data_IF_564442612785
#
_entry.id   IF_564442612785
#
_cell.length_a   1.000
_cell.length_b   1.000
_cell.length_c   1.000
_cell.angle_alpha   90.00
_cell.angle_beta   90.00
_cell.angle_gamma   90.00
#
_symmetry.space_group_name_H-M   'P 1'
#
loop_
_entity.id
_entity.type
_entity.pdbx_description
1 polymer ?
#
# COMPACT_ATOMS: atom_id res chain seq x y z
N UNK A 1 20.12 7.43 18.83
CA UNK A 1 20.52 7.77 17.61
C UNK A 1 18.89 7.08 16.97
N UNK A 2 17.97 8.38 17.09
CA UNK A 2 16.52 7.89 16.57
C UNK A 2 16.38 8.07 14.49
N UNK A 3 16.29 6.75 14.48
CA UNK A 3 16.61 6.83 12.99
C UNK A 3 14.49 7.37 12.32
N UNK A 4 15.31 8.56 11.78
CA UNK A 4 13.76 9.24 11.61
C UNK A 4 13.31 8.86 10.13
N UNK A 5 12.46 7.10 10.61
CA UNK A 5 11.70 6.49 9.09
C UNK A 5 11.13 6.91 8.62
N UNK A 6 10.95 8.49 8.46
CA UNK A 6 10.21 9.24 7.38
C UNK A 6 11.50 9.39 5.87
N UNK A 7 13.08 9.56 6.47
CA UNK A 7 13.65 9.59 5.52
C UNK A 7 14.49 8.61 4.62
N UNK A 8 14.03 7.13 5.39
CA UNK A 8 14.31 6.36 4.84
C UNK A 8 13.80 6.06 3.06
N UNK A 9 12.89 6.39 2.57
CA UNK A 9 12.20 6.41 1.27
C UNK A 9 13.14 7.71 0.12
N UNK A 10 14.06 8.26 0.73
CA UNK A 10 14.90 9.50 0.42
C UNK A 10 16.26 8.78 0.29
N UNK A 11 16.71 7.73 1.65
CA UNK A 11 17.95 7.19 1.48
C UNK A 11 18.24 6.14 0.64
N UNK A 12 16.90 5.07 0.63
CA UNK A 12 16.75 3.98 -0.85
C UNK A 12 16.95 4.27 -1.92
N UNK A 13 16.80 5.73 -2.08
CA UNK A 13 16.57 6.40 -3.59
C UNK A 13 14.94 6.08 -4.14
N UNK A 14 14.37 5.54 -3.39
CA UNK A 14 12.91 5.25 -4.54
C UNK A 14 11.72 6.11 -3.89
N UNK A 15 11.85 7.40 -3.92
CA UNK A 15 11.00 8.27 -2.66
C UNK A 15 9.99 8.58 -3.37
N UNK A 16 9.92 8.51 -4.82
CA UNK A 16 9.01 8.99 -5.69
C UNK A 16 8.66 10.66 -6.00
N UNK A 17 7.88 11.10 -6.33
CA UNK A 17 7.37 12.67 -6.54
C UNK A 17 6.77 13.19 -4.83
N UNK A 18 7.60 14.02 -4.60
CA UNK A 18 7.48 14.63 -3.09
C UNK A 18 6.06 15.15 -2.92
N UNK A 19 5.25 15.30 -1.97
CA UNK A 19 3.93 15.49 -1.29
C UNK A 19 3.91 17.18 -1.63
N UNK A 20 4.92 18.02 -2.07
CA UNK A 20 4.17 19.36 -2.00
C UNK A 20 4.81 19.59 -3.42
N UNK A 21 4.96 18.70 -4.35
CA UNK A 21 5.14 18.78 -5.70
C UNK A 21 3.58 18.78 -6.69
N UNK A 22 4.05 19.84 -7.74
CA UNK A 22 2.70 20.39 -8.65
C UNK A 22 1.78 18.68 -9.02
N UNK A 23 0.19 19.14 -8.82
CA UNK A 23 -0.45 17.65 -8.64
C UNK A 23 -0.15 17.22 -10.23
N UNK A 24 0.36 18.13 -11.41
CA UNK A 24 0.55 17.26 -12.56
C UNK A 24 1.23 16.48 -12.42
N UNK A 25 2.45 16.76 -11.61
CA UNK A 25 3.32 15.95 -11.55
C UNK A 25 3.35 14.16 -10.27
N UNK A 26 2.19 14.63 -9.78
CA UNK A 26 1.73 13.42 -9.04
C UNK A 26 0.31 12.79 -9.37
N UNK A 27 -0.06 13.14 -10.59
CA UNK A 27 -1.04 12.95 -11.49
C UNK A 27 -0.23 11.66 -12.53
N UNK A 28 0.61 12.45 -12.88
CA UNK A 28 1.86 11.48 -13.86
C UNK A 28 2.35 10.57 -13.26
N UNK A 29 2.46 10.42 -12.37
CA UNK A 29 3.37 9.49 -11.36
C UNK A 29 2.58 8.48 -11.74
N UNK A 30 1.82 8.46 -10.71
CA UNK A 30 0.47 7.38 -10.54
C UNK A 30 0.08 6.99 -11.86
N UNK A 31 0.08 7.53 -13.49
CA UNK A 31 -0.39 7.07 -14.41
C UNK A 31 0.88 6.18 -14.85
N UNK A 32 2.13 6.72 -14.47
CA UNK A 32 3.47 6.15 -15.50
C UNK A 32 3.74 4.92 -14.69
N UNK A 33 3.34 4.69 -13.67
CA UNK A 33 3.65 3.48 -12.35
C UNK A 33 3.34 1.92 -12.67
N UNK A 34 2.21 2.09 -13.11
CA UNK A 34 1.07 0.84 -13.07
C UNK A 34 1.72 0.70 -14.39
N UNK A 35 1.94 1.40 -16.21
CA UNK A 35 2.46 0.86 -17.29
C UNK A 35 4.23 0.37 -16.78
N UNK A 36 4.58 0.87 -15.96
CA UNK A 36 6.11 0.76 -15.98
C UNK A 36 6.27 -0.63 -14.73
N UNK A 37 5.35 -0.81 -13.76
CA UNK A 37 5.31 -1.86 -13.12
C UNK A 37 4.96 -3.36 -14.06
N UNK A 38 3.95 -3.17 -14.72
CA UNK A 38 3.91 -4.17 -15.97
C UNK A 38 4.75 -4.87 -16.62
N UNK A 39 5.45 -3.83 -17.27
CA UNK A 39 6.61 -3.80 -18.08
C UNK A 39 8.12 -4.18 -17.62
N UNK A 40 8.14 -4.38 -16.05
CA UNK A 40 8.94 -4.65 -15.00
C UNK A 40 8.60 -6.06 -15.11
N UNK A 41 7.36 -6.50 -14.97
CA UNK A 41 7.47 -8.20 -14.75
C UNK A 41 7.53 -9.05 -15.87
N UNK A 42 8.03 -7.78 -16.75
CA UNK A 42 7.97 -9.23 -18.33
C UNK A 42 9.80 -9.39 -17.80
N UNK A 43 10.72 -9.03 -17.08
CA UNK A 43 12.18 -8.84 -16.96
C UNK A 43 12.44 -10.28 -16.67
N UNK A 44 11.21 -10.70 -15.50
CA UNK A 44 11.73 -12.34 -14.79
C UNK A 44 11.88 -12.94 -16.18
N UNK A 45 10.45 -13.29 -16.64
CA UNK A 45 10.27 -14.01 -18.20
C UNK A 45 10.92 -13.86 -18.83
N UNK A 46 11.41 -12.30 -19.56
CA UNK A 46 12.73 -12.62 -20.47
C UNK A 46 13.60 -13.43 -20.14
N UNK A 47 14.29 -13.20 -19.46
CA UNK A 47 15.55 -13.77 -18.77
C UNK A 47 14.83 -15.43 -18.71
N UNK A 48 14.15 -15.99 -17.91
CA UNK A 48 13.30 -17.15 -18.15
C UNK A 48 13.24 -17.55 -19.66
N UNK A 49 12.87 -16.83 -20.86
CA UNK A 49 12.75 -17.23 -22.10
C UNK A 49 14.36 -17.41 -22.72
N UNK A 50 15.09 -16.47 -22.15
CA UNK A 50 16.39 -16.28 -22.72
C UNK A 50 17.04 -17.79 -21.88
N UNK A 51 16.95 -18.11 -20.84
CA UNK A 51 17.84 -19.11 -20.46
C UNK A 51 17.26 -20.42 -21.19
N UNK A 52 16.01 -20.60 -21.40
CA UNK A 52 15.30 -21.81 -22.42
C UNK A 52 15.42 -21.84 -24.03
N UNK A 53 15.99 -20.92 -23.93
CA UNK A 53 15.86 -20.47 -25.42
C UNK A 53 14.30 -20.51 -26.71
N UNK A 54 13.22 -19.80 -25.71
CA UNK A 54 12.34 -19.98 -26.13
C UNK A 54 11.84 -19.07 -27.40
N UNK A 55 12.49 -17.82 -27.42
CA UNK A 55 12.56 -16.81 -27.85
C UNK A 55 13.48 -16.28 -28.74
N UNK A 56 13.34 -15.61 -30.11
CA UNK A 56 15.02 -15.41 -31.27
C UNK A 56 15.37 -13.83 -29.98
N UNK A 57 17.07 -14.01 -29.89
CA UNK A 57 17.22 -12.64 -29.64
C UNK A 57 17.08 -11.56 -29.92
N UNK A 58 16.46 -11.47 -30.95
CA UNK A 58 16.24 -10.29 -31.35
C UNK A 58 15.03 -9.65 -30.96
N UNK A 59 13.98 -10.25 -30.51
CA UNK A 59 12.88 -10.22 -30.32
C UNK A 59 12.84 -10.01 -28.61
N UNK A 60 13.23 -10.71 -27.79
CA UNK A 60 13.79 -10.90 -26.35
C UNK A 60 14.34 -8.97 -26.49
N UNK A 61 15.69 -8.94 -27.09
CA UNK A 61 16.11 -7.35 -27.33
C UNK A 61 15.05 -6.09 -27.83
N UNK A 62 14.25 -6.71 -28.40
CA UNK A 62 13.41 -5.19 -28.92
C UNK A 62 12.37 -4.98 -27.82
N UNK A 63 12.31 -6.44 -27.11
CA UNK A 63 11.08 -6.53 -25.83
C UNK A 63 11.81 -5.73 -24.64
N UNK A 64 12.91 -5.80 -24.25
CA UNK A 64 14.00 -5.24 -23.47
C UNK A 64 14.31 -3.82 -23.56
N UNK A 65 14.67 -3.70 -25.20
CA UNK A 65 14.27 -2.07 -24.78
C UNK A 65 13.23 -1.30 -24.62
N UNK A 66 12.03 -1.57 -25.01
CA UNK A 66 10.57 -1.32 -24.82
C UNK A 66 10.83 -1.24 -23.43
N UNK A 67 11.16 -1.99 -22.61
CA UNK A 67 10.38 -1.98 -20.97
C UNK A 67 11.67 -0.96 -20.59
N UNK A 68 13.01 -0.53 -20.87
CA UNK A 68 14.23 0.24 -20.60
C UNK A 68 13.36 1.60 -21.40
N UNK A 69 13.22 1.56 -22.38
CA UNK A 69 12.29 3.06 -22.89
C UNK A 69 10.78 3.50 -21.98
N UNK A 70 10.37 2.68 -21.31
CA UNK A 70 8.85 2.87 -20.82
C UNK A 70 10.20 3.69 -19.16
N UNK A 71 11.24 2.90 -18.81
CA UNK A 71 11.49 3.64 -17.79
C UNK A 71 12.08 4.76 -17.64
N UNK A 72 12.78 5.07 -18.53
CA UNK A 72 13.46 6.21 -18.90
C UNK A 72 12.28 7.24 -19.48
N UNK A 73 11.35 7.01 -19.87
CA UNK A 73 10.25 7.41 -20.11
C UNK A 73 9.63 8.52 -19.33
N UNK A 74 9.51 7.22 -18.33
CA UNK A 74 8.68 7.84 -16.82
C UNK A 74 9.61 8.87 -15.97
N UNK A 75 11.08 8.56 -16.17
CA UNK A 75 12.19 9.43 -15.49
C UNK A 75 12.53 10.69 -15.95
N UNK A 76 12.18 10.93 -17.26
CA UNK A 76 12.54 12.00 -17.74
C UNK A 76 11.21 12.97 -17.39
N UNK A 77 9.65 12.45 -18.10
CA UNK A 77 8.51 12.85 -18.09
C UNK A 77 8.59 13.53 -16.30
N UNK A 78 8.63 12.52 -15.61
CA UNK A 78 8.68 13.32 -13.92
C UNK A 78 10.09 14.17 -13.75
N UNK A 79 10.88 13.94 -14.50
CA UNK A 79 12.15 15.15 -13.75
C UNK A 79 11.79 16.47 -14.33
N UNK A 80 10.61 16.30 -15.84
CA UNK A 80 10.18 17.77 -16.38
C UNK A 80 9.00 18.50 -15.68
N UNK A 81 8.47 17.49 -15.21
CA UNK A 81 7.31 18.14 -13.90
C UNK A 81 7.69 18.81 -12.88
N UNK A 82 8.95 18.40 -12.49
CA UNK A 82 8.99 18.48 -11.22
C UNK A 82 9.70 20.14 -10.81
N UNK A 83 9.79 20.76 -9.93
CA UNK A 83 9.85 21.99 -9.93
C UNK A 83 11.65 21.87 -9.14
N UNK A 84 12.00 21.22 -8.50
CA UNK A 84 13.22 20.96 -8.14
C UNK A 84 13.83 19.84 -8.70
N UNK A 85 14.50 19.66 -9.40
CA UNK A 85 15.07 18.71 -10.63
C UNK A 85 15.93 17.64 -9.83
N UNK A 86 17.53 18.60 -8.99
CA UNK A 86 18.24 17.91 -8.31
C UNK A 86 17.46 17.26 -6.97
N UNK A 87 16.49 17.77 -6.15
CA UNK A 87 15.48 16.88 -5.08
C UNK A 87 15.38 15.95 -5.61
N UNK A 88 14.55 15.85 -6.82
CA UNK A 88 13.94 14.76 -7.25
C UNK A 88 15.12 13.41 -7.71
N UNK A 89 16.42 14.08 -8.48
CA UNK A 89 17.29 13.06 -8.69
C UNK A 89 18.12 12.49 -7.41
N UNK A 90 18.01 13.26 -6.52
CA UNK A 90 18.79 12.84 -4.98
C UNK A 90 17.65 11.62 -4.19
N UNK A 91 16.69 11.80 -4.44
CA UNK A 91 15.64 11.24 -3.57
C UNK A 91 15.28 10.31 -4.57
N UNK A 92 15.57 10.08 -6.02
CA UNK A 92 15.13 8.68 -6.82
C UNK A 92 16.37 8.50 -7.33
N UNK A 93 17.72 8.22 -6.66
CA UNK A 93 18.96 8.23 -7.20
C UNK A 93 18.88 6.38 -7.83
N UNK A 94 18.74 5.43 -7.57
CA UNK A 94 17.81 3.95 -7.86
C UNK A 94 17.72 4.38 -9.08
N UNK A 95 16.27 5.06 -9.50
CA UNK A 95 15.71 5.12 -10.80
C UNK A 95 16.92 5.38 -11.52
N UNK A 96 18.09 6.23 -10.93
CA UNK A 96 19.09 6.67 -12.21
C UNK A 96 19.70 5.36 -12.36
N UNK A 97 20.43 4.81 -11.42
CA UNK A 97 20.62 3.51 -11.48
C UNK A 97 20.18 2.47 -12.71
N UNK A 98 18.90 2.47 -12.35
CA UNK A 98 18.56 1.78 -13.41
C UNK A 98 17.97 1.77 -14.40
N UNK A 99 18.54 3.33 -15.31
CA UNK A 99 18.56 3.55 -16.29
C UNK A 99 19.64 3.77 -16.64
N UNK A 100 20.58 4.13 -15.93
CA UNK A 100 22.06 3.92 -16.23
C UNK A 100 22.67 2.11 -16.48
N UNK A 101 22.24 1.75 -15.38
CA UNK A 101 22.46 0.02 -15.71
C UNK A 101 21.65 -0.68 -16.88
N UNK A 102 20.95 -0.25 -17.11
CA UNK A 102 20.22 -0.82 -18.74
C UNK A 102 20.55 -0.26 -19.54
N UNK A 103 21.74 0.81 -19.63
CA UNK A 103 22.27 1.35 -21.14
C UNK A 103 23.35 0.38 -21.72
N UNK A 104 24.65 -0.22 -20.74
CA UNK A 104 25.19 -1.46 -21.53
C UNK A 104 25.17 -2.58 -22.01
N UNK A 105 23.75 -2.62 -21.32
CA UNK A 105 23.11 -4.06 -21.74
C UNK A 105 22.58 -3.94 -23.41
N UNK A 106 22.46 -2.53 -23.68
CA UNK A 106 21.59 -2.00 -25.37
C UNK A 106 22.69 -2.47 -26.11
N UNK A 107 24.20 -2.09 -25.38
CA UNK A 107 25.27 -2.29 -26.91
C UNK A 107 26.12 -3.04 -26.24
N UNK A 108 26.70 -3.80 -25.35
CA UNK A 108 27.23 -4.48 -25.04
C UNK A 108 27.27 -6.25 -24.78
N UNK A 109 26.90 -6.93 -25.82
CA UNK A 109 26.18 -8.61 -25.83
C UNK A 109 27.68 -9.18 -25.71
N UNK A 110 28.69 -8.84 -25.45
CA UNK A 110 29.48 -9.50 -24.59
C UNK A 110 29.56 -10.51 -23.50
N UNK A 111 29.42 -11.69 -23.42
CA UNK A 111 29.19 -12.99 -22.89
C UNK A 111 29.69 -12.72 -21.19
N UNK A 112 30.80 -12.46 -20.84
CA UNK A 112 31.43 -12.38 -19.73
C UNK A 112 30.74 -10.91 -18.38
N UNK A 113 30.05 -10.27 -19.28
CA UNK A 113 28.99 -8.98 -18.77
C UNK A 113 28.10 -9.41 -18.06
N UNK A 114 27.26 -10.53 -19.12
CA UNK A 114 26.15 -11.02 -18.56
C UNK A 114 25.89 -11.40 -17.25
N UNK A 115 26.64 -12.06 -16.88
CA UNK A 115 26.07 -12.62 -15.14
C UNK A 115 26.22 -11.61 -14.31
N UNK A 116 27.36 -10.21 -14.35
CA UNK A 116 27.46 -9.36 -13.45
C UNK A 116 25.87 -8.76 -13.75
N UNK A 117 25.94 -8.42 -14.91
CA UNK A 117 24.95 -7.30 -15.22
C UNK A 117 23.26 -8.04 -14.87
N UNK A 118 23.52 -9.47 -15.02
CA UNK A 118 21.90 -10.21 -14.83
C UNK A 118 21.52 -10.42 -13.10
N UNK A 119 23.23 -10.53 -12.57
CA UNK A 119 22.50 -10.24 -10.72
C UNK A 119 21.81 -9.04 -10.03
N UNK A 120 22.87 -7.71 -11.32
CA UNK A 120 22.43 -6.53 -10.60
C UNK A 120 20.32 -6.51 -11.14
N UNK A 121 20.17 -6.81 -12.30
CA UNK A 121 18.98 -6.93 -12.77
C UNK A 121 17.73 -7.62 -11.55
N UNK A 122 18.57 -8.30 -11.04
CA UNK A 122 17.57 -9.25 -9.75
C UNK A 122 17.93 -8.30 -8.63
N UNK A 123 18.65 -7.53 -8.40
CA UNK A 123 18.86 -6.61 -7.72
C UNK A 123 17.93 -5.88 -7.64
N UNK A 124 17.44 -5.04 -9.09
CA UNK A 124 16.55 -4.37 -9.47
C UNK A 124 15.22 -4.86 -9.31
N UNK A 125 14.57 -5.89 -9.10
CA UNK A 125 13.63 -6.86 -8.64
C UNK A 125 13.22 -6.46 -6.82
N UNK A 126 14.23 -6.76 -6.41
CA UNK A 126 13.74 -6.25 -4.43
C UNK A 126 14.19 -5.25 -4.74
N UNK A 127 14.46 -3.91 -5.54
CA UNK A 127 13.96 -2.54 -5.24
C UNK A 127 12.87 -2.13 -5.53
N UNK A 128 12.57 -2.90 -6.58
CA UNK A 128 11.08 -2.42 -6.92
C UNK A 128 10.01 -2.89 -5.88
N UNK A 129 10.37 -4.12 -5.30
CA UNK A 129 9.53 -5.00 -3.98
C UNK A 129 10.14 -3.53 -3.08
N UNK A 130 10.81 -3.37 -3.11
CA UNK A 130 10.63 -2.08 -1.56
C UNK A 130 9.93 -0.92 -1.83
N UNK A 131 9.98 -0.64 -2.93
CA UNK A 131 9.08 0.83 -3.66
C UNK A 131 7.48 0.42 -3.54
N UNK A 132 7.09 -1.09 -3.82
CA UNK A 132 5.84 -1.60 -4.10
C UNK A 132 5.32 -1.46 -2.59
N UNK A 133 5.91 -2.19 -1.86
CA UNK A 133 5.69 -2.47 -0.74
C UNK A 133 5.55 -0.96 0.50
N UNK A 134 6.10 -0.01 -0.20
CA UNK A 134 6.27 1.27 0.48
C UNK A 134 5.01 2.26 0.02
N UNK A 135 4.63 2.08 -0.84
CA UNK A 135 3.30 2.78 -1.80
C UNK A 135 2.11 2.13 -0.87
N UNK A 136 2.05 0.74 -0.68
CA UNK A 136 1.24 0.18 -0.04
C UNK A 136 1.33 0.38 1.71
N UNK A 137 2.62 0.49 2.03
CA UNK A 137 2.07 1.16 3.74
C UNK A 137 1.84 2.51 3.85
N UNK A 138 1.77 3.57 2.69
CA UNK A 138 1.80 4.97 2.32
C UNK A 138 0.35 4.61 2.41
N UNK A 139 -0.26 3.92 1.68
CA UNK A 139 -2.07 3.91 1.46
C UNK A 139 -2.20 3.14 2.76
N UNK A 140 -1.92 2.65 3.67
CA UNK A 140 -2.48 2.63 4.90
C UNK A 140 -3.39 3.61 5.31
N UNK A 141 -3.28 4.19 5.03
CA UNK A 141 -4.31 5.60 4.94
C UNK A 141 -5.40 5.69 4.36
N UNK A 142 -5.40 4.87 3.58
CA UNK A 142 -6.63 4.60 2.49
C UNK A 142 -6.83 2.84 2.16
N UNK A 143 -7.09 2.11 3.19
CA UNK A 143 -7.77 0.84 2.77
C UNK A 143 -7.58 0.03 1.49
N UNK A 144 -6.55 -0.32 1.13
CA UNK A 144 -6.73 -0.94 -0.44
C UNK A 144 -6.33 -2.61 -0.15
N UNK A 145 -6.45 -3.50 1.11
CA UNK A 145 -6.07 -4.81 0.77
C UNK A 145 -5.92 -5.29 -1.01
N UNK A 146 -6.59 -4.79 -1.66
CA UNK A 146 -5.92 -4.76 -3.03
C UNK A 146 -4.25 -4.63 -3.19
N UNK A 147 -4.08 -3.54 -3.12
CA UNK A 147 -2.38 -3.09 -2.96
C UNK A 147 -1.56 -3.83 -2.85
N UNK A 148 -1.76 -4.74 -1.54
CA UNK A 148 -1.10 -5.69 -0.86
C UNK A 148 -1.01 -6.87 -2.06
N UNK A 149 -2.48 -7.37 -2.11
CA UNK A 149 -2.59 -8.49 -2.67
C UNK A 149 -2.02 -8.19 -4.46
N UNK A 150 -1.75 -7.39 -4.89
CA UNK A 150 -1.16 -7.09 -6.57
C UNK A 150 0.15 -6.78 -6.03
N UNK A 151 0.95 -7.00 -4.69
CA UNK A 151 2.31 -6.51 -4.39
C UNK A 151 2.61 -8.33 -4.06
N UNK A 152 2.11 -8.88 -3.59
CA UNK A 152 2.10 -10.55 -3.20
C UNK A 152 2.03 -11.41 -4.40
N UNK A 153 1.50 -11.30 -5.68
CA UNK A 153 1.37 -11.53 -6.39
C UNK A 153 2.32 -11.13 -7.80
N UNK A 154 2.60 -10.02 -7.49
CA UNK A 154 4.12 -9.52 -8.36
C UNK A 154 5.35 -10.36 -7.94
N UNK A 155 5.16 -10.17 -6.50
CA UNK A 155 6.48 -11.10 -5.87
C UNK A 155 6.36 -12.18 -6.20
N UNK A 156 5.20 -13.41 -6.22
CA UNK A 156 5.07 -14.82 -6.59
C UNK A 156 5.52 -15.26 -7.62
N UNK A 157 5.03 -13.93 -9.19
CA UNK A 157 5.06 -14.31 -10.34
C UNK A 157 6.82 -13.85 -10.43
N UNK A 158 7.21 -12.78 -10.11
CA UNK A 158 8.46 -12.55 -10.06
C UNK A 158 9.87 -13.64 -9.68
N UNK A 159 9.69 -13.75 -8.31
CA UNK A 159 10.30 -14.56 -8.16
C UNK A 159 10.31 -15.94 -8.34
N UNK A 160 8.99 -16.65 -8.44
CA UNK A 160 8.74 -18.28 -8.64
C UNK A 160 8.69 -18.26 -10.07
N UNK A 161 8.98 -17.55 -11.37
CA UNK A 161 9.64 -17.48 -12.80
C UNK A 161 11.24 -17.24 -12.92
N UNK A 162 11.64 -16.71 -11.62
CA UNK A 162 13.43 -16.41 -11.98
C UNK A 162 13.55 -17.72 -11.33
N UNK A 163 13.07 -18.48 -10.22
CA UNK A 163 13.57 -19.68 -9.32
C UNK A 163 13.64 -20.61 -10.60
N UNK A 164 12.57 -20.99 -11.56
CA UNK A 164 12.76 -21.58 -12.25
C UNK A 164 13.65 -21.65 -13.27
N UNK A 165 14.56 -20.93 -13.63
CA UNK A 165 15.50 -20.66 -14.60
C UNK A 165 16.74 -20.65 -13.99
N UNK A 166 17.16 -20.50 -12.93
CA UNK A 166 18.16 -20.71 -11.97
C UNK A 166 18.28 -21.98 -11.12
N UNK A 167 17.20 -22.53 -11.31
CA UNK A 167 17.80 -23.55 -9.78
C UNK A 167 17.56 -25.15 -10.77
N UNK A 168 18.21 -25.83 -10.74
CA UNK A 168 18.25 -26.81 -11.33
C UNK A 168 16.77 -28.15 -10.86
N UNK A 169 16.92 -27.68 -9.80
CA UNK A 169 15.79 -28.58 -8.65
C UNK A 169 14.43 -28.09 -9.43
N UNK A 170 13.67 -26.84 -10.02
CA UNK A 170 13.01 -26.07 -10.39
C UNK A 170 12.74 -26.41 -12.03
N UNK A 171 11.78 -27.56 -11.96
CA UNK A 171 11.84 -28.05 -13.59
C UNK A 171 11.12 -26.65 -14.31
N UNK A 172 10.15 -26.35 -14.11
CA UNK A 172 8.99 -25.87 -14.97
C UNK A 172 8.97 -24.14 -14.45
N UNK A 173 8.13 -23.35 -15.17
CA UNK A 173 7.81 -21.83 -14.56
C UNK A 173 6.94 -22.59 -13.20
N UNK A 174 5.74 -23.28 -13.42
CA UNK A 174 4.55 -23.61 -12.63
C UNK A 174 5.13 -24.42 -11.39
N UNK A 175 6.04 -24.81 -11.46
CA UNK A 175 6.96 -25.32 -10.67
C UNK A 175 7.60 -24.17 -9.63
N UNK A 176 7.88 -23.57 -10.41
CA UNK A 176 8.52 -22.05 -9.87
C UNK A 176 7.23 -21.26 -8.60
N UNK A 177 6.20 -21.46 -9.85
CA UNK A 177 5.39 -20.33 -9.04
C UNK A 177 4.39 -21.48 -7.88
N UNK A 178 4.49 -22.24 -7.93
CA UNK A 178 3.99 -23.29 -7.04
C UNK A 178 4.79 -22.84 -5.63
N UNK A 179 5.95 -23.44 -5.81
CA UNK A 179 6.75 -22.83 -4.86
C UNK A 179 6.46 -21.68 -4.17
N UNK A 180 6.77 -20.96 -5.50
CA UNK A 180 6.53 -19.52 -4.27
C UNK A 180 5.28 -19.52 -3.65
N UNK A 181 4.00 -19.06 -3.98
CA UNK A 181 2.77 -19.62 -3.08
C UNK A 181 3.32 -20.19 -2.04
N UNK A 182 3.69 -21.34 -1.94
CA UNK A 182 3.58 -22.18 -0.79
C UNK A 182 4.82 -21.57 0.18
N UNK A 183 5.67 -20.97 -0.45
CA UNK A 183 6.50 -20.44 0.98
C UNK A 183 5.91 -19.37 1.19
N UNK A 184 5.53 -18.30 0.44
CA UNK A 184 5.26 -17.07 0.76
C UNK A 184 3.78 -17.11 1.47
N UNK A 185 2.56 -18.27 1.51
CA UNK A 185 1.84 -18.37 2.22
C UNK A 185 2.56 -19.59 3.71
N UNK A 186 3.84 -19.74 3.99
CA UNK A 186 3.97 -20.43 5.02
C UNK A 186 3.68 -21.59 4.94
N UNK A 187 2.95 -22.32 4.21
CA UNK A 187 2.55 -23.90 4.38
C UNK A 187 3.86 -24.82 3.86
N UNK A 188 4.64 -24.61 2.99
CA UNK A 188 6.11 -25.23 2.81
C UNK A 188 5.93 -27.15 2.83
N UNK A 189 5.22 -27.12 1.84
CA UNK A 189 5.32 -29.09 1.70
C UNK A 189 6.14 -29.33 1.32
N UNK A 190 7.30 -28.54 0.96
CA UNK A 190 8.64 -29.59 0.56
C UNK A 190 8.99 -30.58 -0.49
N UNK A 191 8.04 -30.31 -1.74
CA UNK A 191 7.53 -31.18 -3.04
C UNK A 191 8.42 -30.60 -3.74
N UNK A 192 8.73 -28.89 -3.68
CA UNK A 192 9.74 -28.46 -4.79
C UNK A 192 10.29 -27.17 -3.62
N UNK A 193 11.65 -27.45 -4.25
CA UNK A 193 12.75 -26.12 -3.01
C UNK A 193 13.96 -25.90 -3.72
N UNK A 194 13.86 -24.76 -4.52
CA UNK A 194 15.16 -24.34 -4.87
C UNK A 194 16.42 -25.13 -3.63
N UNK A 195 17.82 -25.74 -4.76
CA UNK A 195 19.01 -26.34 -4.13
C UNK A 195 19.85 -25.62 -4.04
N UNK A 196 19.87 -24.59 -5.30
CA UNK A 196 21.18 -23.45 -5.38
C UNK A 196 21.67 -22.40 -4.55
N UNK A 197 22.40 -21.80 -4.80
CA UNK A 197 22.62 -21.27 -3.58
C UNK A 197 22.24 -20.17 -3.96
N UNK A 198 21.87 -19.15 -5.43
CA UNK A 198 20.92 -18.56 -5.93
C UNK A 198 19.24 -18.56 -5.62
N UNK A 199 19.15 -19.68 -5.62
CA UNK A 199 17.76 -19.92 -5.88
C UNK A 199 17.37 -19.44 -4.27
N UNK A 200 18.47 -19.93 -2.99
CA UNK A 200 18.01 -20.10 -1.59
C UNK A 200 17.84 -18.72 -1.40
N UNK A 201 19.21 -17.59 -1.85
CA UNK A 201 19.07 -16.71 -1.93
C UNK A 201 17.64 -15.81 -2.35
N UNK A 202 17.19 -16.03 -3.28
CA UNK A 202 15.65 -15.62 -3.42
C UNK A 202 14.68 -16.33 -2.84
N UNK A 203 14.97 -17.42 -2.11
CA UNK A 203 13.74 -17.95 -0.94
C UNK A 203 14.04 -17.57 0.06
N UNK A 204 15.01 -17.26 0.75
CA UNK A 204 15.27 -15.86 2.27
C UNK A 204 14.63 -14.39 1.80
N UNK A 205 14.69 -13.98 0.47
CA UNK A 205 14.42 -12.70 0.07
C UNK A 205 12.58 -13.03 0.09
N UNK A 206 11.85 -13.56 -0.33
CA UNK A 206 10.44 -14.23 -0.49
C UNK A 206 10.06 -14.45 1.27
N UNK A 207 10.52 -15.07 1.65
CA UNK A 207 10.19 -15.18 3.18
C UNK A 207 10.43 -13.79 3.56
N UNK A 208 11.37 -12.98 3.86
CA UNK A 208 11.57 -11.80 4.52
C UNK A 208 10.13 -11.02 4.25
N UNK A 209 9.69 -10.96 2.41
CA UNK A 209 8.47 -10.42 2.08
C UNK A 209 7.39 -10.92 2.50
N UNK A 210 7.34 -12.13 2.74
CA UNK A 210 6.10 -12.97 2.85
C UNK A 210 5.95 -12.64 4.51
N UNK A 211 6.43 -12.43 5.55
CA UNK A 211 6.52 -11.71 6.64
C UNK A 211 5.51 -10.56 6.79
N UNK A 212 6.16 -9.31 5.82
CA UNK A 212 5.77 -8.07 5.97
C UNK A 212 4.49 -7.96 5.15
N UNK A 213 4.18 -8.60 4.45
CA UNK A 213 2.87 -8.68 3.28
C UNK A 213 1.61 -9.46 4.22
N UNK A 214 2.07 -10.48 4.91
CA UNK A 214 1.47 -11.16 5.97
C UNK A 214 0.48 -9.88 7.20
N UNK A 215 1.94 -9.07 7.84
CA UNK A 215 1.72 -8.14 8.41
C UNK A 215 0.58 -7.17 8.28
N UNK A 216 0.73 -7.01 6.44
CA UNK A 216 -0.20 -5.77 6.03
C UNK A 216 -1.87 -6.65 6.09
N UNK A 217 -1.62 -7.41 5.53
CA UNK A 217 -3.41 -8.06 5.33
C UNK A 217 -3.61 -8.26 7.02
N UNK A 218 -3.20 -8.34 7.88
CA UNK A 218 -3.61 -8.48 9.34
C UNK A 218 -3.80 -6.82 9.75
N UNK A 219 -2.86 -6.08 9.52
CA UNK A 219 -3.38 -5.16 9.51
C UNK A 219 -4.18 -4.09 9.25
N UNK A 220 -4.10 -4.69 7.81
CA UNK A 220 -5.45 -4.07 6.71
C UNK A 220 -6.62 -4.66 7.80
N UNK A 221 -6.98 -5.67 7.93
CA UNK A 221 -8.46 -6.48 8.37
C UNK A 221 -8.30 -6.10 9.80
N UNK A 222 -7.49 -5.62 10.56
CA UNK A 222 -7.56 -5.24 11.50
C UNK A 222 -8.06 -3.30 11.87
N UNK A 223 -7.66 -2.92 11.04
CA UNK A 223 -8.13 -1.62 10.91
C UNK A 223 -9.27 -1.57 10.28
N UNK A 224 -9.91 -2.51 9.36
CA UNK A 224 -11.40 -2.83 9.19
C UNK A 224 -12.45 -2.89 10.18
N UNK A 225 -12.44 -3.41 10.77
CA UNK A 225 -12.62 -4.12 12.22
C UNK A 225 -12.92 -3.18 13.54
N UNK A 226 -11.97 -2.38 13.49
CA UNK A 226 -11.60 -1.27 14.23
C UNK A 226 -12.56 0.36 14.02
N UNK A 227 -12.91 0.67 12.23
CA UNK A 227 -13.43 1.49 11.76
C UNK A 227 -14.89 0.93 11.97
N UNK A 228 -15.07 -0.27 11.73
CA UNK A 228 -16.66 -0.57 12.27
C UNK A 228 -17.20 -0.68 13.53
N UNK A 229 -16.06 -0.58 14.98
CA UNK A 229 -16.49 -0.70 16.04
C UNK A 229 -16.39 0.96 16.47
N UNK A 230 -15.46 1.91 15.34
CA UNK A 230 -15.76 3.10 15.58
C UNK A 230 -17.04 3.56 15.21
N UNK A 231 -17.62 3.20 14.01
CA UNK A 231 -18.88 3.70 13.45
C UNK A 231 -19.90 3.87 13.98
N UNK A 232 -20.35 1.99 14.44
CA UNK A 232 -21.09 1.69 15.77
C UNK A 232 -21.41 2.38 17.14
N UNK A 233 -19.75 2.60 17.65
CA UNK A 233 -19.83 3.21 18.82
C UNK A 233 -20.16 5.04 18.80
N UNK A 234 -19.97 5.67 17.12
CA UNK A 234 -20.45 6.85 17.19
C UNK A 234 -21.96 6.74 16.97
N UNK A 235 -22.39 6.17 15.91
CA UNK A 235 -24.00 6.18 16.31
C UNK A 235 -25.12 5.54 17.63
N UNK A 236 -24.03 5.01 18.37
CA UNK A 236 -24.83 4.69 19.93
C UNK A 236 -24.63 6.21 20.54
N UNK A 237 -23.17 6.73 20.78
CA UNK A 237 -23.19 8.12 21.48
C UNK A 237 -24.22 8.87 20.79
N UNK A 238 -24.47 8.81 19.21
CA UNK A 238 -24.99 9.91 18.83
C UNK A 238 -27.06 9.70 19.19
N UNK A 239 -27.31 8.50 19.17
CA UNK A 239 -28.00 7.76 19.43
C UNK A 239 -28.38 8.43 21.30
N UNK A 240 -27.72 8.06 22.28
CA UNK A 240 -27.73 8.88 23.63
C UNK A 240 -27.86 9.69 23.86
N UNK A 241 -27.02 10.71 22.87
CA UNK A 241 -27.09 12.14 23.15
C UNK A 241 -28.86 12.68 22.66
N UNK A 242 -29.42 12.25 20.98
CA UNK A 242 -30.91 12.33 21.19
C UNK A 242 -31.17 11.89 22.32
N UNK A 243 -31.42 10.83 22.49
CA UNK A 243 -32.46 10.14 24.04
C UNK A 243 -32.50 11.14 25.31
N UNK A 244 -30.88 12.03 25.36
CA UNK A 244 -30.90 12.16 26.72
C UNK A 244 -31.92 13.71 26.42
N UNK A 245 -31.31 14.40 25.38
CA UNK A 245 -32.21 15.95 25.02
C UNK A 245 -33.68 15.76 25.12
N UNK A 246 -34.16 14.40 24.61
CA UNK A 246 -35.14 14.32 24.75
C UNK A 246 -36.09 14.05 26.31
N UNK A 247 -35.11 13.38 27.09
CA UNK A 247 -35.81 13.31 28.61
C UNK A 247 -35.54 14.49 29.12
N UNK A 248 -34.53 15.37 28.76
CA UNK A 248 -34.38 16.78 29.24
C UNK A 248 -35.68 17.43 29.27
N UNK A 249 -36.03 17.66 27.81
CA UNK A 249 -37.45 18.22 26.89
C UNK A 249 -38.85 17.95 27.74
N UNK A 250 -38.95 16.20 28.60
CA UNK A 250 -39.95 15.95 29.10
C UNK A 250 -40.40 16.22 30.65
N UNK A 251 -38.64 16.29 30.79
CA UNK A 251 -38.63 16.96 32.62
C UNK A 251 -38.96 18.42 32.65
N UNK A 252 -38.40 19.32 31.73
CA UNK A 252 -39.19 20.27 31.60
C UNK A 252 -40.63 20.92 31.27
N UNK A 253 -41.15 19.81 30.48
CA UNK A 253 -43.04 19.97 30.32
C UNK A 253 -43.48 19.62 31.69
N UNK A 254 -43.07 18.23 32.67
CA UNK A 254 -43.40 18.17 34.10
C UNK A 254 -42.94 19.05 34.71
N UNK A 255 -41.99 19.72 34.62
CA UNK A 255 -41.71 20.68 35.96
C UNK A 255 -43.10 21.96 35.85
N UNK A 256 -43.20 22.58 34.28
CA UNK A 256 -44.07 23.76 33.63
C UNK A 256 -45.71 23.08 34.40
N UNK A 257 -45.58 22.06 33.77
CA UNK A 257 -46.84 21.62 34.39
C UNK A 257 -46.87 21.57 36.29
N UNK A 258 -46.61 21.19 36.91
CA UNK A 258 -45.98 20.98 38.16
C UNK A 258 -46.37 22.58 38.66
N UNK A 259 -45.53 24.14 38.14
CA UNK A 259 -45.46 25.09 38.56
C UNK A 259 -46.80 25.64 38.54
N UNK A 260 -47.53 25.13 36.97
CA UNK A 260 -49.21 26.10 36.58
C UNK A 260 -50.31 25.64 37.58
N UNK A 261 -49.55 24.36 37.88
CA UNK A 261 -50.57 23.33 39.23
C UNK A 261 -50.79 24.23 40.51
N UNK A 262 -49.27 24.85 40.94
CA UNK A 262 -49.43 25.28 41.99
C UNK A 262 -49.26 27.05 41.82
N UNK A 263 -49.63 27.41 41.10
CA UNK A 263 -49.74 28.69 40.48
C UNK A 263 -51.52 28.73 41.02
N UNK A 264 -52.29 28.02 40.26
CA UNK A 264 -53.56 27.41 40.49
C UNK A 264 -54.35 27.69 41.81
N UNK A 265 -53.62 26.34 42.74
CA UNK A 265 -53.54 26.55 44.42
C UNK A 265 -53.00 27.57 44.98
N UNK A 266 -52.21 28.52 44.17
CA UNK A 266 -52.12 30.10 45.60
C UNK A 266 -53.10 30.96 44.91
N UNK A 267 -53.63 31.10 43.71
CA UNK A 267 -54.83 31.86 43.62
C UNK A 267 -55.99 31.23 44.18
N UNK A 268 -55.96 30.00 43.99
CA UNK A 268 -57.30 29.70 45.27
C UNK A 268 -57.26 29.93 46.58
N UNK A 269 -55.85 29.81 47.04
CA UNK A 269 -56.21 29.94 48.84
C UNK A 269 -55.91 31.79 48.97
N UNK A 270 -55.27 32.50 48.04
CA UNK A 270 -55.50 33.83 48.23
C UNK A 270 -57.18 34.63 47.86
N UNK A 271 -58.21 34.03 46.50
CA UNK A 271 -59.45 33.89 46.89
C UNK A 271 -59.89 33.70 48.41
N UNK A 272 -59.67 32.65 49.04
CA UNK A 272 -59.65 31.98 49.88
C UNK A 272 -59.44 33.03 51.18
N UNK A 273 -58.79 33.18 51.41
CA UNK A 273 -58.28 34.16 52.67
C UNK A 273 -59.23 35.57 52.44
N UNK A 274 -59.57 36.46 51.35
CA UNK A 274 -60.03 37.34 50.96
C UNK A 274 -61.46 38.00 51.17
N UNK A 275 -62.14 37.45 52.05
CA UNK A 275 -63.46 37.50 52.17
C UNK A 275 -63.72 37.91 53.98
N UNK A 276 -63.68 39.44 54.40
CA UNK A 276 -63.94 39.80 54.96
C UNK A 276 -64.95 39.66 56.06
N UNK A 277 -64.95 38.77 57.03
CA UNK A 277 -66.29 38.44 57.89
C UNK A 277 -66.84 39.78 58.14
N UNK A 278 -68.01 39.71 57.51
CA UNK A 278 -69.88 40.71 57.66
C UNK A 278 -69.96 40.77 58.96
N UNK A 279 -69.30 41.42 59.98
CA UNK A 279 -70.05 41.65 61.22
C UNK A 279 -71.57 42.20 60.65
N UNK A 280 -72.68 41.45 61.88
CA UNK A 280 -74.04 41.94 61.39
C UNK A 280 -74.79 41.50 63.09
N UNK A 281 -75.73 41.89 63.59
CA UNK A 281 -76.27 43.20 63.49
C UNK A 281 -75.72 44.26 63.61
#
# INVERSE_FOLDING_TARGET
>A
MKIDLRRLPALLGVAGVAKHENETARRWARRLEIPVALATLWLPFAWYADAKGLISDGLLQALDLMVWGAILLEAVVLSLLVRNRRLYWTQNWMNLLIVLGGLPLLFMQQAAAMAFLRVLRLLLLVVMLIRMTRRSLRMLARHTLAATLIIALFLVVSIGTLVASIDPNVKTIWDGLWWAVVTISTVGYGDVTPVSAEGRLLGVVLILFGVVVFSMVTANVAAVLVGLQVEESSEEISREEVRHELMILQRLEEMEARFDRLERLLMEQRTGQAMPVKESP
#
